data_IF_509426021910
#
_entry.id   IF_509426021910
#
_cell.length_a   1.000
_cell.length_b   1.000
_cell.length_c   1.000
_cell.angle_alpha   90.00
_cell.angle_beta   90.00
_cell.angle_gamma   90.00
#
_symmetry.space_group_name_H-M   'P 1'
#
loop_
_entity.id
_entity.type
_entity.pdbx_description
1 polymer ?
#
# COMPACT_ATOMS: atom_id res chain seq x y z
N UNK A 1 18.77 -18.16 -13.21
CA UNK A 1 19.13 -16.46 -13.47
C UNK A 1 17.95 -15.92 -12.52
N UNK A 2 19.35 -14.70 -11.52
CA UNK A 2 18.04 -14.79 -10.50
C UNK A 2 17.20 -13.64 -11.50
N UNK A 3 15.70 -13.37 -11.28
CA UNK A 3 15.26 -12.44 -11.98
C UNK A 3 14.97 -11.52 -10.80
N UNK A 4 15.99 -10.88 -10.38
CA UNK A 4 16.30 -10.25 -8.92
C UNK A 4 15.35 -9.19 -8.68
N UNK A 5 15.33 -8.64 -7.63
CA UNK A 5 14.44 -7.87 -6.45
C UNK A 5 14.28 -6.48 -7.38
N UNK A 6 15.38 -5.91 -7.94
CA UNK A 6 15.42 -4.85 -9.07
C UNK A 6 14.79 -5.16 -10.13
N UNK A 7 14.58 -6.33 -11.10
CA UNK A 7 13.65 -6.44 -12.22
C UNK A 7 12.19 -6.40 -12.09
N UNK A 8 11.73 -6.77 -10.88
CA UNK A 8 10.09 -6.57 -9.93
C UNK A 8 10.13 -4.96 -10.19
N UNK A 9 11.28 -4.49 -9.09
CA UNK A 9 11.26 -2.47 -9.58
C UNK A 9 10.79 -1.94 -10.37
N UNK A 10 11.91 -2.21 -11.29
CA UNK A 10 11.82 -2.09 -12.68
C UNK A 10 10.79 -2.01 -13.45
N UNK A 11 9.74 -3.17 -13.29
CA UNK A 11 8.66 -3.22 -13.65
C UNK A 11 7.33 -2.76 -13.05
N UNK A 12 7.40 -2.89 -12.08
CA UNK A 12 6.46 -2.00 -11.21
C UNK A 12 6.50 -0.37 -11.17
N UNK A 13 7.44 0.12 -11.18
CA UNK A 13 7.72 1.54 -11.43
C UNK A 13 7.46 2.22 -12.62
N UNK A 14 7.20 1.66 -13.66
CA UNK A 14 6.90 1.71 -14.80
C UNK A 14 5.56 1.10 -15.28
N UNK A 15 4.91 -0.12 -14.63
CA UNK A 15 3.55 -0.04 -14.82
C UNK A 15 2.14 0.45 -14.07
N UNK A 16 3.06 0.95 -12.90
CA UNK A 16 2.12 1.70 -11.56
C UNK A 16 1.94 3.15 -12.06
N UNK A 17 0.63 3.68 -11.30
CA UNK A 17 0.18 4.86 -12.57
C UNK A 17 0.58 6.00 -11.02
N UNK A 18 1.14 7.17 -11.09
CA UNK A 18 0.75 8.53 -10.47
C UNK A 18 2.77 8.36 -10.44
N UNK A 19 3.33 9.39 -8.92
CA UNK A 19 4.47 9.18 -8.75
C UNK A 19 5.00 8.03 -8.16
N UNK A 20 6.09 6.88 -8.85
CA UNK A 20 6.59 6.11 -8.37
C UNK A 20 8.29 6.30 -8.01
N UNK A 21 8.47 5.88 -7.29
CA UNK A 21 10.35 5.27 -6.64
C UNK A 21 10.29 4.20 -6.11
N UNK A 22 11.38 3.79 -6.15
CA UNK A 22 12.05 2.72 -4.94
C UNK A 22 13.24 2.95 -4.49
N UNK A 23 13.33 2.79 -3.14
CA UNK A 23 14.56 3.22 -2.52
C UNK A 23 15.75 1.79 -2.39
N UNK A 24 16.68 1.39 -1.88
CA UNK A 24 17.04 0.66 -1.13
C UNK A 24 16.97 0.32 -0.06
N UNK A 25 17.96 -0.20 1.14
CA UNK A 25 17.57 -0.35 2.07
C UNK A 25 18.56 0.87 3.10
N UNK A 26 19.64 1.85 2.19
CA UNK A 26 20.09 2.75 2.78
C UNK A 26 19.03 4.13 2.72
N UNK A 27 17.96 3.78 2.03
CA UNK A 27 17.32 4.91 1.69
C UNK A 27 17.86 5.72 0.31
N UNK A 28 18.38 5.18 -0.78
CA UNK A 28 18.64 5.66 -2.16
C UNK A 28 17.94 5.25 -3.12
N UNK A 29 17.75 6.25 -3.37
CA UNK A 29 16.36 6.33 -4.71
C UNK A 29 17.66 4.99 -6.04
N UNK A 30 16.62 4.15 -6.33
CA UNK A 30 17.24 2.90 -7.34
C UNK A 30 16.79 2.89 -8.56
N UNK A 31 15.58 3.19 -8.45
CA UNK A 31 14.17 3.95 -9.78
C UNK A 31 13.03 4.65 -9.55
N UNK A 32 12.77 5.51 -10.84
CA UNK A 32 11.88 6.64 -10.55
C UNK A 32 10.69 6.19 -11.89
N UNK A 33 9.94 6.79 -12.19
CA UNK A 33 8.92 6.93 -13.25
C UNK A 33 8.70 8.28 -13.94
N UNK A 34 8.32 8.40 -14.87
CA UNK A 34 8.34 9.53 -15.72
C UNK A 34 7.46 10.27 -14.92
N UNK A 35 6.55 10.19 -14.12
CA UNK A 35 5.15 11.04 -13.52
C UNK A 35 6.40 11.41 -12.21
N UNK A 36 6.84 10.77 -11.43
CA UNK A 36 8.02 11.03 -10.26
C UNK A 36 8.49 12.57 -10.80
N UNK A 37 9.42 12.31 -12.18
CA UNK A 37 10.64 13.07 -12.74
C UNK A 37 9.72 14.25 -13.07
N UNK A 38 8.37 14.25 -13.44
CA UNK A 38 7.43 15.09 -13.85
C UNK A 38 7.07 16.41 -12.86
N UNK A 39 6.70 15.73 -11.57
CA UNK A 39 6.62 16.42 -10.68
C UNK A 39 7.86 17.13 -9.84
N UNK A 40 9.22 16.57 -10.10
CA UNK A 40 10.37 17.13 -9.62
C UNK A 40 10.84 18.44 -10.19
N UNK A 41 10.35 18.50 -11.40
CA UNK A 41 10.41 19.27 -12.53
C UNK A 41 9.53 20.43 -12.35
N UNK A 42 8.19 20.07 -12.04
CA UNK A 42 7.01 20.84 -11.38
C UNK A 42 7.22 21.60 -10.09
N UNK A 43 8.24 21.20 -9.35
CA UNK A 43 8.60 21.22 -8.14
C UNK A 43 9.64 22.23 -8.33
N UNK A 44 10.85 22.50 -9.35
CA UNK A 44 11.57 23.28 -9.34
C UNK A 44 12.83 22.88 -9.42
N UNK A 45 13.35 21.78 -9.78
CA UNK A 45 14.07 20.57 -10.26
C UNK A 45 14.26 20.76 -11.18
N UNK A 46 16.42 20.67 -11.76
CA UNK A 46 16.40 20.59 -12.71
C UNK A 46 15.83 19.28 -13.83
N UNK A 47 15.51 19.75 -15.10
CA UNK A 47 15.58 18.18 -16.01
C UNK A 47 16.33 17.21 -16.58
N UNK A 48 17.97 17.58 -15.70
CA UNK A 48 18.92 17.09 -15.45
C UNK A 48 19.30 16.54 -14.14
N UNK A 49 18.49 16.50 -13.09
CA UNK A 49 18.58 15.86 -11.89
C UNK A 49 18.63 14.06 -11.84
N UNK A 50 20.00 14.04 -11.46
CA UNK A 50 20.05 12.44 -11.55
C UNK A 50 19.56 11.66 -10.25
N UNK A 51 18.22 11.07 -10.00
CA UNK A 51 17.45 10.62 -9.27
C UNK A 51 18.29 9.41 -8.48
N UNK A 52 18.76 8.41 -9.61
CA UNK A 52 19.68 7.26 -8.81
C UNK A 52 20.52 7.86 -8.03
N UNK A 53 20.42 7.04 -6.90
CA UNK A 53 21.56 7.53 -5.59
C UNK A 53 21.29 8.47 -4.89
N UNK A 54 20.31 9.12 -5.19
CA UNK A 54 20.20 10.19 -4.01
C UNK A 54 19.40 9.91 -3.19
N UNK A 55 19.61 10.34 -2.23
CA UNK A 55 18.93 10.06 -0.75
C UNK A 55 17.46 10.60 -0.55
N UNK A 56 16.42 10.11 -0.69
CA UNK A 56 14.98 10.17 -0.59
C UNK A 56 14.69 11.16 0.63
N UNK A 57 15.13 10.53 2.04
CA UNK A 57 14.75 11.13 2.83
C UNK A 57 15.07 12.82 3.05
N UNK A 58 16.30 12.86 2.94
CA UNK A 58 16.91 14.15 2.90
C UNK A 58 16.12 15.27 1.48
N UNK A 59 16.09 14.62 0.52
CA UNK A 59 14.79 15.08 -1.10
C UNK A 59 13.34 15.30 -0.13
N UNK A 60 13.33 14.78 0.65
CA UNK A 60 11.73 14.73 1.01
C UNK A 60 12.02 16.05 2.17
N UNK A 61 13.25 16.27 3.44
CA UNK A 61 13.21 16.66 3.91
C UNK A 61 12.90 18.25 3.33
N UNK A 62 14.03 18.83 2.06
CA UNK A 62 13.99 19.91 1.93
C UNK A 62 13.33 20.36 0.99
N UNK A 63 12.56 19.68 0.13
CA UNK A 63 11.44 19.49 -0.79
C UNK A 63 10.11 19.49 -0.02
N UNK A 64 9.82 19.20 1.05
CA UNK A 64 8.70 18.01 1.15
C UNK A 64 7.96 18.49 2.80
N UNK A 65 8.80 18.21 3.46
CA UNK A 65 8.55 17.57 4.96
C UNK A 65 8.77 18.25 6.27
N UNK A 66 8.13 18.73 6.97
CA UNK A 66 8.71 18.98 8.58
C UNK A 66 9.21 18.14 8.89
N UNK A 67 10.64 18.33 10.25
CA UNK A 67 11.27 17.39 10.29
C UNK A 67 10.52 16.18 11.59
N UNK A 68 9.48 16.59 12.02
CA UNK A 68 8.37 15.80 12.78
C UNK A 68 7.56 14.37 11.78
N UNK A 69 7.18 14.68 10.77
CA UNK A 69 6.69 14.03 9.41
C UNK A 69 7.95 13.16 9.33
N UNK A 70 9.26 13.56 9.30
CA UNK A 70 10.14 12.78 8.12
C UNK A 70 10.38 12.12 9.16
N UNK A 71 10.57 12.54 10.83
CA UNK A 71 11.43 11.11 11.58
C UNK A 71 9.93 9.94 11.43
N UNK A 72 9.07 10.61 11.07
CA UNK A 72 7.65 9.23 11.28
C UNK A 72 8.02 8.32 10.12
N UNK A 73 8.32 8.71 9.26
CA UNK A 73 8.24 8.25 7.80
C UNK A 73 9.24 7.29 7.54
N UNK A 74 10.66 7.83 8.45
CA UNK A 74 12.21 7.42 8.91
C UNK A 74 12.08 6.24 9.07
N UNK A 75 11.65 6.25 10.07
CA UNK A 75 10.90 4.64 11.05
C UNK A 75 10.18 4.17 10.64
N UNK A 76 8.99 4.73 10.14
CA UNK A 76 8.41 3.53 8.98
C UNK A 76 8.74 2.70 7.64
N UNK A 77 9.35 3.55 7.21
CA UNK A 77 9.84 2.63 6.53
C UNK A 77 11.57 1.60 6.54
N UNK A 78 11.97 2.07 7.72
CA UNK A 78 12.79 1.12 8.54
C UNK A 78 12.33 0.23 9.53
N UNK A 79 11.23 0.69 9.96
CA UNK A 79 10.76 -1.55 10.25
C UNK A 79 9.91 -2.07 9.39
N UNK A 80 9.81 -1.74 8.05
CA UNK A 80 9.68 -2.41 6.79
C UNK A 80 10.82 -3.05 6.38
N UNK A 81 11.71 -2.63 6.29
CA UNK A 81 13.14 -3.27 5.91
C UNK A 81 13.71 -4.33 6.99
N UNK A 82 13.34 -4.16 8.43
CA UNK A 82 13.45 -5.45 9.03
C UNK A 82 12.17 -6.16 9.31
N UNK A 83 11.33 -6.13 8.25
CA UNK A 83 10.46 -6.75 8.74
C UNK A 83 9.51 -6.88 9.46
N UNK A 84 9.08 -5.45 10.31
CA UNK A 84 8.64 -5.20 11.49
C UNK A 84 6.88 -5.08 11.02
N UNK A 85 7.18 -4.33 9.80
CA UNK A 85 5.86 -3.86 9.23
C UNK A 85 5.93 -4.38 7.66
N UNK A 86 4.23 -4.52 7.19
CA UNK A 86 4.34 -5.11 5.90
C UNK A 86 4.05 -3.75 4.59
N UNK A 87 3.54 -2.91 5.49
CA UNK A 87 3.17 -1.41 4.32
C UNK A 87 3.15 -0.87 4.94
N UNK A 88 3.57 1.11 4.83
CA UNK A 88 3.00 2.33 5.13
C UNK A 88 2.35 3.03 4.24
N UNK A 89 1.37 3.75 4.88
CA UNK A 89 0.29 4.74 4.35
C UNK A 89 0.52 6.19 5.20
N UNK A 90 1.08 6.95 4.84
CA UNK A 90 0.89 8.35 5.64
C UNK A 90 0.54 9.53 5.04
N UNK A 91 0.03 10.55 5.47
CA UNK A 91 -0.57 11.83 5.17
C UNK A 91 -0.18 13.17 4.88
N UNK A 92 0.24 13.83 4.66
CA UNK A 92 1.24 15.05 4.86
C UNK A 92 0.81 16.23 4.43
N UNK A 93 1.04 17.10 5.19
CA UNK A 93 0.54 18.79 4.13
C UNK A 93 1.98 19.00 3.19
N UNK A 94 1.01 19.08 2.33
CA UNK A 94 1.79 19.97 0.75
C UNK A 94 2.59 21.44 1.46
N UNK A 95 3.94 21.22 0.78
CA UNK A 95 4.42 22.91 1.21
C UNK A 95 4.04 23.67 0.80
N UNK A 96 3.71 24.75 1.09
CA UNK A 96 3.11 26.26 0.32
C UNK A 96 3.66 26.77 -0.74
N UNK A 97 5.13 26.13 -1.58
CA UNK A 97 5.40 26.63 -2.16
C UNK A 97 5.28 25.72 -3.50
N UNK A 98 4.96 24.42 -3.46
CA UNK A 98 3.97 23.62 -4.25
C UNK A 98 2.76 23.49 -4.64
N UNK A 99 2.18 24.13 -5.60
CA UNK A 99 0.62 24.46 -5.92
C UNK A 99 -0.10 23.23 -6.21
N UNK A 100 -1.11 22.96 -5.41
CA UNK A 100 -2.23 22.23 -6.46
C UNK A 100 -3.03 21.41 -5.03
N UNK A 101 -2.60 21.32 -4.10
CA UNK A 101 -3.19 20.63 -3.06
C UNK A 101 -2.98 20.54 -1.64
N UNK A 102 -3.64 20.60 -0.66
CA UNK A 102 -3.87 20.80 1.09
C UNK A 102 -2.63 19.49 1.17
N UNK A 103 -2.89 18.36 0.46
CA UNK A 103 -2.33 16.66 1.36
C UNK A 103 -1.83 16.39 0.23
N UNK A 104 -0.52 15.32 0.46
CA UNK A 104 0.08 14.23 -0.36
C UNK A 104 0.15 13.01 0.38
N UNK A 105 0.04 11.72 -0.24
CA UNK A 105 -0.34 10.71 0.78
C UNK A 105 1.01 9.77 0.00
N UNK A 106 1.41 8.96 0.64
CA UNK A 106 3.22 8.30 0.65
C UNK A 106 2.49 7.07 0.93
N UNK A 107 2.37 5.96 0.21
CA UNK A 107 2.61 4.33 -0.01
C UNK A 107 3.54 4.33 0.38
N UNK A 108 3.89 2.87 1.04
CA UNK A 108 5.20 2.30 1.14
C UNK A 108 5.43 0.60 0.86
N UNK A 109 5.64 -0.15 -0.25
CA UNK A 109 5.63 -1.65 0.14
C UNK A 109 7.03 -2.29 0.17
N UNK A 110 7.28 -3.54 0.58
CA UNK A 110 8.41 -3.93 0.84
C UNK A 110 8.43 -4.97 -0.73
N UNK A 111 9.50 -4.97 -1.51
CA UNK A 111 10.04 -5.56 -2.66
C UNK A 111 11.42 -6.80 -1.73
N UNK A 112 10.25 -7.66 -1.53
CA UNK A 112 11.18 -9.08 -1.42
C UNK A 112 12.50 -9.46 -2.09
N UNK A 113 13.66 -9.76 -1.65
CA UNK A 113 14.72 -10.78 -2.48
C UNK A 113 14.06 -12.12 -2.48
N UNK A 114 14.24 -12.78 -3.77
CA UNK A 114 13.72 -14.05 -3.81
C UNK A 114 14.78 -15.08 -3.19
N UNK A 115 15.90 -14.51 -2.79
CA UNK A 115 16.61 -15.90 -2.31
C UNK A 115 16.40 -15.90 -0.84
N UNK A 116 16.30 -15.36 0.28
CA UNK A 116 15.97 -15.11 1.43
C UNK A 116 14.84 -14.24 2.13
N UNK A 117 14.05 -13.77 1.32
CA UNK A 117 12.78 -13.38 1.32
C UNK A 117 12.92 -12.06 2.33
N UNK A 118 14.37 -11.38 2.38
CA UNK A 118 14.52 -10.02 3.03
C UNK A 118 14.32 -9.06 2.63
N UNK A 119 13.70 -8.05 2.63
CA UNK A 119 13.28 -6.87 2.10
C UNK A 119 14.16 -6.45 1.45
N UNK A 120 14.56 -5.95 0.07
CA UNK A 120 15.70 -5.66 -0.80
C UNK A 120 15.44 -4.11 -0.98
N UNK A 121 14.32 -4.23 -1.69
CA UNK A 121 13.90 -2.88 -1.73
C UNK A 121 12.46 -2.15 -0.74
N UNK A 122 12.04 -0.72 -0.84
CA UNK A 122 11.02 -0.15 -0.73
C UNK A 122 10.16 0.58 -2.16
N UNK A 123 9.23 -0.25 -2.23
CA UNK A 123 8.86 0.66 -3.37
C UNK A 123 7.55 2.02 -2.82
N UNK A 124 7.84 2.72 -3.44
CA UNK A 124 7.06 4.64 -2.97
C UNK A 124 5.76 4.89 -4.27
N UNK A 125 4.91 5.23 -3.05
CA UNK A 125 3.92 5.83 -4.27
C UNK A 125 3.34 7.16 -3.93
N UNK A 126 3.33 8.19 -4.58
CA UNK A 126 3.05 9.97 -4.18
C UNK A 126 1.97 10.27 -4.61
N UNK A 127 0.98 10.66 -4.06
CA UNK A 127 -0.35 10.37 -4.61
C UNK A 127 -1.15 12.21 -3.94
N UNK A 128 -1.51 12.85 -4.53
CA UNK A 128 -1.92 14.30 -4.56
C UNK A 128 -3.08 14.19 -4.25
N UNK A 129 -3.33 14.70 -2.81
CA UNK A 129 -5.38 14.63 -2.77
C UNK A 129 -6.09 16.02 -2.63
N UNK A 130 -6.88 16.41 -3.88
CA UNK A 130 -7.64 17.32 -3.43
C UNK A 130 -9.14 17.12 -2.87
N UNK A 131 -8.21 18.02 -1.60
CA UNK A 131 -9.60 17.96 -0.66
C UNK A 131 -10.20 16.67 0.14
N UNK A 132 -10.40 16.81 0.94
CA UNK A 132 -10.78 15.68 2.17
C UNK A 132 -12.34 15.94 2.60
N UNK A 133 -13.20 14.36 2.05
CA UNK A 133 -14.55 14.93 2.85
C UNK A 133 -14.01 14.43 4.06
N UNK A 134 -14.55 15.60 5.25
CA UNK A 134 -14.36 15.58 6.61
C UNK A 134 -14.80 14.47 7.31
N UNK A 135 -13.22 14.03 7.88
CA UNK A 135 -13.53 13.05 9.03
C UNK A 135 -12.26 13.23 9.82
N UNK A 136 -11.86 14.48 10.30
CA UNK A 136 -10.70 14.48 11.14
C UNK A 136 -11.14 14.30 12.39
N UNK A 137 -9.99 13.28 13.00
CA UNK A 137 -10.07 13.90 13.87
C UNK A 137 -8.55 14.55 14.41
N UNK A 138 -8.27 15.47 14.83
CA UNK A 138 -6.75 16.04 15.47
C UNK A 138 -5.79 14.93 15.93
N UNK A 139 -4.91 15.02 15.94
CA UNK A 139 -3.56 14.38 15.86
C UNK A 139 -4.06 13.26 16.52
N UNK A 140 -4.31 11.81 16.03
CA UNK A 140 -4.31 10.51 16.21
C UNK A 140 -2.91 9.97 16.70
N UNK A 141 -2.60 9.74 18.05
CA UNK A 141 -1.11 8.59 18.36
C UNK A 141 -0.54 8.17 17.70
N UNK A 142 0.66 8.06 16.98
CA UNK A 142 1.23 7.02 16.14
C UNK A 142 0.53 5.96 16.04
N UNK A 143 -0.50 6.19 14.97
CA UNK A 143 -1.61 4.61 14.77
C UNK A 143 -0.72 4.41 14.14
N UNK A 144 -0.23 2.99 14.84
CA UNK A 144 0.51 2.07 14.32
C UNK A 144 -0.85 1.05 13.75
N UNK A 145 -0.98 0.88 12.69
CA UNK A 145 -1.64 -0.15 11.74
C UNK A 145 -0.75 -1.39 11.99
N UNK A 146 -0.46 -1.62 13.15
CA UNK A 146 -0.10 -2.87 13.34
C UNK A 146 -2.21 -2.97 14.12
N UNK A 147 -2.68 -3.90 12.65
CA UNK A 147 -3.29 -4.73 12.88
C UNK A 147 -2.16 -5.68 13.90
N UNK A 148 -2.76 -5.34 15.29
CA UNK A 148 -2.23 -7.11 15.83
C UNK A 148 -2.66 -7.85 15.21
N UNK A 149 -2.22 -9.43 14.81
CA UNK A 149 -2.87 -10.07 14.16
C UNK A 149 -3.90 -10.42 15.01
N UNK A 150 -5.18 -10.58 14.22
CA UNK A 150 -6.46 -10.42 15.11
C UNK A 150 -6.29 -12.01 15.46
N UNK A 151 -7.00 -11.48 16.78
CA UNK A 151 -6.93 -12.95 17.68
C UNK A 151 -7.43 -13.98 17.08
N UNK A 152 -7.04 -15.05 16.64
CA UNK A 152 -7.01 -16.26 15.78
C UNK A 152 -8.39 -17.07 16.07
N UNK A 153 -9.33 -16.36 15.25
CA UNK A 153 -10.97 -16.58 15.01
C UNK A 153 -10.73 -18.49 14.98
N UNK A 154 -11.07 -19.10 16.04
CA UNK A 154 -10.88 -20.69 15.50
C UNK A 154 -12.09 -20.97 14.99
N UNK A 155 -11.74 -21.64 13.70
CA UNK A 155 -13.15 -21.74 13.06
C UNK A 155 -13.12 -23.55 13.27
N UNK A 156 -14.65 -24.24 12.50
CA UNK A 156 -14.46 -25.36 12.43
C UNK A 156 -13.61 -25.95 11.16
N UNK A 157 -12.85 -27.13 11.04
CA UNK A 157 -12.40 -27.01 9.55
C UNK A 157 -13.74 -27.84 8.24
N UNK A 158 -14.56 -28.31 9.42
CA UNK A 158 -15.44 -28.96 8.31
C UNK A 158 -16.59 -28.20 7.83
N UNK A 159 -17.54 -27.55 9.13
CA UNK A 159 -18.83 -26.89 8.99
C UNK A 159 -18.75 -25.02 8.84
N UNK A 160 -17.28 -24.46 8.88
CA UNK A 160 -16.48 -23.16 9.46
C UNK A 160 -17.07 -22.33 10.17
N UNK A 161 -18.40 -22.85 11.04
CA UNK A 161 -18.86 -22.17 12.25
C UNK A 161 -17.67 -21.65 12.99
N UNK A 162 -17.73 -20.38 13.43
CA UNK A 162 -16.57 -20.04 14.37
C UNK A 162 -16.86 -19.98 15.70
N UNK A 163 -15.60 -20.14 16.64
CA UNK A 163 -15.81 -20.76 18.16
C UNK A 163 -16.04 -19.00 18.72
N UNK A 164 -17.15 -18.95 19.42
CA UNK A 164 -17.25 -17.71 20.45
C UNK A 164 -17.70 -17.75 21.46
N UNK A 165 -17.11 -17.39 22.94
CA UNK A 165 -17.65 -17.48 23.92
C UNK A 165 -18.05 -19.14 24.50
N UNK A 166 -17.11 -20.41 24.08
CA UNK A 166 -17.79 -21.22 24.09
C UNK A 166 -18.85 -22.02 23.58
N UNK A 167 -19.27 -21.22 22.23
CA UNK A 167 -20.03 -21.61 21.24
C UNK A 167 -19.81 -21.85 20.00
N UNK A 168 -20.00 -22.67 19.10
CA UNK A 168 -20.05 -22.67 17.59
C UNK A 168 -21.13 -21.88 16.92
N UNK A 169 -20.90 -20.60 15.72
CA UNK A 169 -22.01 -20.00 15.72
C UNK A 169 -21.37 -20.03 13.85
N UNK A 170 -22.60 -20.14 13.55
CA UNK A 170 -22.28 -20.26 11.79
C UNK A 170 -21.73 -18.70 11.27
N UNK A 171 -20.64 -18.80 10.44
CA UNK A 171 -19.97 -17.67 9.75
C UNK A 171 -20.29 -16.49 9.38
N UNK A 172 -21.74 -16.54 8.87
CA UNK A 172 -22.77 -15.25 8.65
C UNK A 172 -23.07 -14.97 9.23
N UNK A 173 -23.86 -15.69 10.80
CA UNK A 173 -24.07 -14.71 11.28
C UNK A 173 -23.57 -14.10 12.55
N UNK A 174 -22.20 -14.98 12.81
CA UNK A 174 -20.85 -14.00 13.05
C UNK A 174 -20.32 -12.91 12.48
N UNK A 175 -20.50 -12.74 11.53
CA UNK A 175 -19.85 -11.62 10.52
C UNK A 175 -20.87 -10.72 10.09
N UNK A 176 -22.69 -11.20 10.26
CA UNK A 176 -23.45 -9.83 10.47
C UNK A 176 -23.19 -9.43 12.15
N UNK A 177 -23.27 -9.90 12.96
CA UNK A 177 -22.98 -9.27 14.40
C UNK A 177 -21.61 -8.28 14.59
N UNK A 178 -20.61 -9.14 13.89
CA UNK A 178 -19.86 -8.15 14.08
C UNK A 178 -19.22 -7.00 13.25
N UNK A 179 -19.69 -7.24 11.81
CA UNK A 179 -20.05 -6.14 10.56
C UNK A 179 -21.13 -5.10 10.69
N UNK A 180 -21.93 -5.60 11.23
CA UNK A 180 -23.18 -4.74 11.37
C UNK A 180 -23.76 -5.07 9.57
N UNK A 181 -23.81 -5.63 8.78
CA UNK A 181 -24.54 -6.22 7.53
C UNK A 181 -25.08 -7.01 7.40
N UNK A 182 -25.94 -6.98 6.42
CA UNK A 182 -26.87 -8.40 5.99
C UNK A 182 -25.61 -9.10 4.61
N UNK A 183 -26.24 -10.26 4.43
CA UNK A 183 -25.27 -11.13 3.53
C UNK A 183 -26.37 -11.40 2.86
N UNK A 184 -25.85 -11.42 1.34
CA UNK A 184 -26.52 -12.29 0.18
C UNK A 184 -25.65 -13.09 -0.01
N UNK A 185 -26.39 -14.68 -0.81
CA UNK A 185 -25.49 -15.62 -1.21
C UNK A 185 -25.79 -14.92 -2.73
N UNK A 186 -23.94 -15.14 -3.26
CA UNK A 186 -23.89 -15.28 -4.48
C UNK A 186 -23.08 -16.54 -5.08
N UNK A 187 -22.69 -16.62 -6.66
CA UNK A 187 -21.83 -17.75 -6.78
C UNK A 187 -20.95 -16.79 -7.55
N UNK A 188 -19.45 -16.98 -6.85
CA UNK A 188 -18.24 -16.25 -7.88
C UNK A 188 -18.15 -16.77 -8.98
N UNK A 189 -17.89 -15.97 -10.15
CA UNK A 189 -17.34 -16.45 -11.33
C UNK A 189 -16.80 -17.69 -11.49
N UNK A 190 -15.80 -18.11 -10.64
CA UNK A 190 -14.90 -19.46 -10.77
C UNK A 190 -16.09 -20.38 -10.36
N UNK A 191 -16.52 -20.30 -9.49
CA UNK A 191 -17.36 -21.39 -9.01
C UNK A 191 -18.90 -21.73 -10.01
N UNK A 192 -19.24 -20.24 -10.77
CA UNK A 192 -20.22 -20.95 -11.98
C UNK A 192 -19.38 -21.55 -12.90
N UNK A 193 -18.10 -21.25 -13.40
CA UNK A 193 -17.47 -21.76 -14.15
C UNK A 193 -17.56 -23.28 -13.95
N UNK A 194 -16.86 -23.77 -12.61
CA UNK A 194 -17.26 -25.09 -12.36
C UNK A 194 -18.48 -26.11 -12.07
N UNK A 195 -19.10 -25.37 -11.33
CA UNK A 195 -20.78 -25.95 -10.99
C UNK A 195 -21.44 -25.89 -12.29
N UNK A 196 -21.41 -24.96 -12.99
CA UNK A 196 -22.14 -24.67 -14.01
C UNK A 196 -21.68 -24.59 -15.79
N UNK A 197 -20.76 -24.89 -15.67
CA UNK A 197 -20.00 -24.65 -17.60
C UNK A 197 -20.88 -24.46 -18.45
N UNK A 198 -22.00 -24.96 -18.92
CA UNK A 198 -22.57 -24.10 -19.99
C UNK A 198 -23.34 -22.61 -19.76
N UNK A 199 -23.26 -22.26 -18.40
CA UNK A 199 -23.66 -20.81 -18.17
C UNK A 199 -22.57 -20.00 -17.86
N UNK A 200 -21.40 -20.72 -17.99
CA UNK A 200 -20.29 -19.56 -18.11
C UNK A 200 -19.95 -18.79 -19.07
N UNK A 201 -19.96 -19.01 -20.19
CA UNK A 201 -20.18 -18.35 -21.39
C UNK A 201 -20.19 -17.17 -21.36
N UNK A 202 -21.82 -16.71 -21.09
CA UNK A 202 -22.57 -15.58 -21.25
C UNK A 202 -22.38 -14.44 -19.98
N UNK A 203 -21.46 -15.15 -19.04
CA UNK A 203 -21.12 -13.96 -17.91
C UNK A 203 -19.71 -13.57 -18.92
N UNK A 204 -18.96 -14.09 -19.31
CA UNK A 204 -17.79 -13.38 -19.50
C UNK A 204 -18.44 -12.23 -21.21
N UNK A 205 -19.30 -12.18 -21.69
CA UNK A 205 -20.11 -11.19 -22.43
C UNK A 205 -20.17 -9.71 -21.51
N UNK A 206 -20.50 -9.89 -20.74
CA UNK A 206 -21.02 -8.33 -20.14
C UNK A 206 -19.98 -7.60 -19.21
N UNK A 207 -18.96 -8.08 -19.53
CA UNK A 207 -18.19 -7.22 -19.19
C UNK A 207 -16.89 -6.12 -20.00
N UNK A 208 -17.55 -6.15 -21.21
CA UNK A 208 -16.97 -5.37 -22.01
C UNK A 208 -18.34 -3.63 -22.38
#
# INVERSE_FOLDING_TARGET
MPESALSLVIHLTRSLPGSVLAIDRRGLITEVNDSWRECGIAAGLSARFEWTGTDYFELMRELVLPSDYMSELLQAIQSIFLGERLVYSGRFPMPPFLRGGKWFQIEALPIPEESNGATAFVLLSHRYTASVTDSSPAKAPVMTHYRKPLPFVPICASCKSVRKGGQWVPIERFLQQELHVELTHDICPSCIAQLYPQYARVLNGLAE
#
